data_IF_490538433292
#
_entry.id   IF_490538433292
#
_cell.length_a   1.000
_cell.length_b   1.000
_cell.length_c   1.000
_cell.angle_alpha   90.00
_cell.angle_beta   90.00
_cell.angle_gamma   90.00
#
_symmetry.space_group_name_H-M   'P 1'
#
loop_
_entity.id
_entity.type
_entity.pdbx_description
1 polymer ?
#
# COMPACT_ATOMS: atom_id res chain seq x y z
N UNK A 1 -33.72 4.69 59.75
CA UNK A 1 -34.03 6.38 59.78
C UNK A 1 -33.75 6.81 57.94
N UNK A 2 -34.32 7.75 57.70
CA UNK A 2 -35.76 8.22 57.55
C UNK A 2 -36.47 9.06 56.87
N UNK A 3 -37.32 7.62 55.90
CA UNK A 3 -38.60 8.85 55.91
C UNK A 3 -38.78 9.98 53.72
N UNK A 4 -39.97 10.11 53.10
CA UNK A 4 -40.55 10.84 52.66
C UNK A 4 -40.25 11.76 51.72
N UNK A 5 -40.85 12.54 50.31
CA UNK A 5 -41.95 12.37 49.92
C UNK A 5 -42.24 12.35 48.44
N UNK A 6 -42.43 11.85 47.01
CA UNK A 6 -43.92 11.40 46.75
C UNK A 6 -44.71 12.85 46.21
N UNK A 7 -45.54 12.44 45.11
CA UNK A 7 -46.42 13.37 44.27
C UNK A 7 -45.45 14.15 43.43
N UNK A 8 -45.81 14.25 41.70
CA UNK A 8 -47.02 13.87 40.86
C UNK A 8 -48.18 14.89 40.84
N UNK A 9 -48.14 15.53 40.21
CA UNK A 9 -49.56 16.13 39.33
C UNK A 9 -49.06 17.00 37.91
N UNK A 10 -49.25 16.19 36.17
CA UNK A 10 -51.06 16.72 35.84
C UNK A 10 -50.98 17.14 34.79
N UNK A 11 -51.42 17.56 33.83
CA UNK A 11 -51.71 18.31 33.04
C UNK A 11 -52.98 19.69 32.69
N UNK A 12 -52.86 20.59 32.08
CA UNK A 12 -54.30 21.31 31.65
C UNK A 12 -53.75 22.14 30.22
N UNK A 13 -54.92 21.77 29.24
CA UNK A 13 -55.13 21.95 27.80
C UNK A 13 -55.59 23.34 27.80
N UNK A 14 -55.65 23.64 26.21
CA UNK A 14 -56.67 25.13 25.82
C UNK A 14 -56.68 26.63 26.45
N UNK A 15 -56.82 27.22 25.70
CA UNK A 15 -57.10 27.90 24.16
C UNK A 15 -57.46 29.42 24.04
N UNK A 16 -56.64 29.67 22.75
CA UNK A 16 -57.44 30.70 22.12
C UNK A 16 -56.95 32.54 23.12
N UNK A 17 -56.60 33.19 22.19
CA UNK A 17 -56.82 33.80 20.81
C UNK A 17 -56.20 34.80 20.42
N UNK A 18 -56.04 34.81 18.86
CA UNK A 18 -55.54 36.62 18.00
C UNK A 18 -55.86 37.63 18.90
N UNK A 19 -54.71 38.30 18.28
CA UNK A 19 -54.69 39.62 18.26
C UNK A 19 -53.82 39.85 16.73
N UNK A 20 -54.56 41.07 16.28
CA UNK A 20 -53.78 41.47 14.44
C UNK A 20 -53.35 43.03 14.01
N UNK A 21 -52.09 43.15 13.80
CA UNK A 21 -52.22 44.48 13.12
C UNK A 21 -51.59 44.33 11.78
N UNK A 22 -51.68 45.38 10.94
CA UNK A 22 -51.76 45.03 9.37
C UNK A 22 -50.68 46.12 8.69
N UNK A 23 -49.92 46.18 8.83
CA UNK A 23 -48.93 46.97 7.99
C UNK A 23 -49.14 46.56 5.92
N UNK A 24 -48.62 47.65 5.41
CA UNK A 24 -49.07 47.46 3.95
C UNK A 24 -47.46 47.14 3.68
N UNK A 25 -48.09 46.86 2.01
CA UNK A 25 -46.96 46.25 1.40
C UNK A 25 -45.75 46.83 1.23
N UNK A 26 -44.27 46.30 1.37
CA UNK A 26 -42.90 46.78 0.69
C UNK A 26 -42.69 45.47 -0.42
N UNK A 27 -41.68 45.60 -1.16
CA UNK A 27 -41.36 45.00 -2.89
C UNK A 27 -40.82 43.90 -2.04
N UNK A 28 -41.14 42.53 -2.45
CA UNK A 28 -40.58 41.12 -2.06
C UNK A 28 -39.94 41.28 -3.42
N UNK A 29 -38.37 41.69 -3.33
CA UNK A 29 -37.60 40.97 -4.09
C UNK A 29 -36.94 40.18 -3.84
N UNK A 30 -37.16 39.32 -5.03
CA UNK A 30 -37.06 37.45 -5.30
C UNK A 30 -35.47 37.44 -4.61
N UNK A 31 -35.24 37.13 -3.18
CA UNK A 31 -33.50 36.73 -2.88
C UNK A 31 -33.63 35.12 -3.26
N UNK A 32 -32.64 35.46 -4.67
CA UNK A 32 -32.27 34.06 -5.12
C UNK A 32 -32.13 33.32 -3.75
N UNK A 33 -32.34 31.97 -4.02
CA UNK A 33 -31.70 30.72 -2.75
C UNK A 33 -30.36 31.13 -2.93
N UNK A 34 -29.46 31.66 -1.29
CA UNK A 34 -28.16 31.30 -1.73
C UNK A 34 -28.08 29.89 -1.65
N UNK A 35 -27.31 29.46 -2.62
CA UNK A 35 -26.76 28.18 -2.96
C UNK A 35 -25.81 27.59 -2.03
N UNK A 36 -26.62 27.23 -0.75
CA UNK A 36 -25.63 26.23 0.22
C UNK A 36 -24.70 25.39 -0.62
N UNK A 37 -23.55 25.94 -0.76
CA UNK A 37 -22.76 24.90 -1.14
C UNK A 37 -22.86 23.58 -0.86
N UNK A 38 -22.97 22.56 -1.39
CA UNK A 38 -22.57 21.06 -0.83
C UNK A 38 -20.78 20.95 -0.87
N UNK A 39 -20.74 20.90 0.14
CA UNK A 39 -19.45 20.14 0.37
C UNK A 39 -19.54 18.53 0.19
N UNK A 40 -19.15 18.89 -1.20
CA UNK A 40 -19.05 17.13 -1.52
C UNK A 40 -18.51 16.39 -0.27
N UNK A 41 -18.94 15.22 0.35
CA UNK A 41 -18.36 14.82 0.91
C UNK A 41 -17.25 13.97 1.09
N UNK A 42 -15.86 14.71 1.22
CA UNK A 42 -15.17 13.64 -0.05
C UNK A 42 -14.54 12.49 0.70
N UNK A 43 -14.21 11.63 -0.11
CA UNK A 43 -14.03 10.19 0.24
C UNK A 43 -12.32 10.18 0.91
N UNK A 44 -12.00 10.18 2.38
CA UNK A 44 -10.91 10.35 2.37
C UNK A 44 -9.56 9.94 1.59
N UNK A 45 -9.49 10.34 0.53
CA UNK A 45 -8.13 10.27 -0.67
C UNK A 45 -7.20 9.50 -0.44
N UNK A 46 -6.56 8.09 -0.64
CA UNK A 46 -5.82 7.48 -0.33
C UNK A 46 -4.21 7.87 -0.79
N UNK A 47 -3.08 7.63 -0.17
CA UNK A 47 -2.03 8.15 -0.94
C UNK A 47 -2.25 8.17 -2.18
N UNK A 48 -1.91 9.36 -3.11
CA UNK A 48 -1.43 9.41 -4.22
C UNK A 48 -0.12 9.14 -5.11
N UNK A 49 0.23 8.31 -5.26
CA UNK A 49 1.10 7.93 -6.45
C UNK A 49 1.53 9.66 -7.09
N UNK A 50 2.92 9.50 -6.74
CA UNK A 50 3.81 11.38 -7.27
C UNK A 50 4.31 10.91 -8.47
N UNK A 51 4.54 9.36 -8.91
CA UNK A 51 5.84 9.08 -9.50
C UNK A 51 7.13 9.59 -9.18
N UNK A 52 7.85 9.24 -10.54
CA UNK A 52 9.59 9.88 -10.56
C UNK A 52 9.94 11.25 -10.64
N UNK A 53 8.87 11.57 -10.88
CA UNK A 53 8.98 13.27 -11.75
C UNK A 53 9.81 14.17 -10.77
N UNK A 54 10.07 14.12 -9.61
CA UNK A 54 10.39 14.61 -8.67
C UNK A 54 11.71 14.24 -7.72
N UNK A 55 11.47 13.06 -7.80
CA UNK A 55 12.87 12.28 -7.36
C UNK A 55 14.16 12.69 -7.06
N UNK A 56 14.53 13.48 -8.02
CA UNK A 56 15.92 14.25 -7.64
C UNK A 56 15.94 15.12 -6.44
N UNK A 57 14.65 15.76 -6.48
CA UNK A 57 14.36 16.79 -5.35
C UNK A 57 13.99 15.93 -4.18
N UNK A 58 13.60 15.34 -4.58
CA UNK A 58 13.11 14.90 -3.20
C UNK A 58 14.49 14.01 -2.54
N UNK A 59 15.29 13.17 -3.21
CA UNK A 59 17.00 12.23 -2.45
C UNK A 59 17.44 13.24 -2.28
N UNK A 60 17.97 14.84 -3.07
CA UNK A 60 18.72 15.58 -2.69
C UNK A 60 18.47 15.93 -1.17
N UNK A 61 16.79 16.45 -1.08
CA UNK A 61 16.98 16.54 0.60
C UNK A 61 16.69 16.36 1.09
N UNK A 62 16.63 14.18 1.25
CA UNK A 62 17.26 13.28 2.14
C UNK A 62 18.22 12.67 2.46
N UNK A 63 19.47 13.24 1.01
CA UNK A 63 21.02 12.41 1.40
C UNK A 63 21.48 13.60 1.23
N UNK A 64 21.61 15.16 0.92
CA UNK A 64 22.12 16.07 0.78
C UNK A 64 23.90 15.91 -0.21
N UNK A 65 25.08 16.82 0.36
CA UNK A 65 26.21 16.20 -0.63
C UNK A 65 26.46 15.21 -0.75
N UNK A 66 25.22 13.74 -0.04
CA UNK A 66 26.01 12.34 -0.33
C UNK A 66 24.99 12.14 -1.48
N UNK A 67 24.20 12.59 -2.21
CA UNK A 67 23.36 12.71 -3.65
C UNK A 67 23.78 13.02 -5.14
N UNK A 68 24.72 12.23 -5.53
CA UNK A 68 24.64 12.27 -7.10
C UNK A 68 23.61 11.94 -8.02
N UNK A 69 23.44 13.86 -8.41
CA UNK A 69 22.12 13.50 -9.32
C UNK A 69 22.29 13.10 -10.98
N UNK A 70 23.74 12.97 -11.25
CA UNK A 70 23.54 12.22 -12.36
C UNK A 70 23.86 10.90 -12.30
N UNK A 71 24.47 10.25 -11.50
CA UNK A 71 24.65 8.73 -10.65
C UNK A 71 22.61 8.04 -10.58
N UNK A 72 21.96 9.11 -9.86
CA UNK A 72 20.32 9.03 -9.53
C UNK A 72 20.58 8.04 -7.98
N UNK A 73 21.70 8.26 -7.36
CA UNK A 73 21.86 7.53 -6.02
C UNK A 73 22.94 8.26 -4.96
N UNK A 74 22.39 8.06 -4.12
CA UNK A 74 23.13 8.60 -3.09
C UNK A 74 24.60 7.35 -2.48
N UNK A 75 25.41 7.81 -1.76
CA UNK A 75 26.54 7.04 -1.17
C UNK A 75 26.31 7.25 0.64
N UNK A 76 26.41 6.30 0.72
CA UNK A 76 26.39 6.20 2.84
C UNK A 76 27.61 4.72 3.12
N UNK A 77 27.48 4.84 4.20
CA UNK A 77 28.50 4.01 5.05
C UNK A 77 29.68 4.49 4.84
N UNK A 78 30.60 3.49 5.10
CA UNK A 78 31.87 3.68 5.69
C UNK A 78 33.15 2.40 5.18
N UNK A 79 34.31 2.62 5.25
CA UNK A 79 35.56 1.58 4.91
C UNK A 79 35.30 0.34 6.31
N UNK A 80 34.88 0.44 6.96
CA UNK A 80 35.05 -0.45 8.35
C UNK A 80 33.28 -0.75 8.56
N UNK A 81 32.29 -0.10 7.94
CA UNK A 81 31.16 -0.74 8.32
C UNK A 81 29.93 -1.38 6.65
N UNK A 82 31.52 -1.44 5.56
CA UNK A 82 30.64 -1.28 4.38
C UNK A 82 29.73 -0.10 3.60
N UNK A 83 30.02 -0.08 2.44
CA UNK A 83 28.89 1.07 1.33
C UNK A 83 27.78 0.50 1.07
N UNK A 84 26.73 1.42 0.85
CA UNK A 84 25.39 1.20 0.23
C UNK A 84 24.80 2.36 -0.59
N UNK A 85 24.68 1.98 -1.77
CA UNK A 85 24.32 3.05 -3.34
C UNK A 85 22.59 3.12 -2.61
N UNK A 86 21.76 4.41 -2.95
CA UNK A 86 20.86 4.44 -2.46
C UNK A 86 20.13 5.18 -3.32
N UNK A 87 18.72 4.50 -3.95
CA UNK A 87 18.22 5.05 -5.10
C UNK A 87 16.99 4.70 -5.12
N UNK A 88 16.00 5.68 -5.69
CA UNK A 88 14.71 6.35 -5.19
C UNK A 88 13.76 5.07 -6.28
N UNK A 89 12.54 4.92 -5.34
CA UNK A 89 11.46 3.57 -5.89
C UNK A 89 10.77 4.50 -6.57
N UNK A 90 9.68 4.74 -5.03
CA UNK A 90 8.61 5.48 -5.39
C UNK A 90 8.22 6.40 -4.03
N UNK A 91 6.81 7.14 -4.86
CA UNK A 91 6.85 8.23 -3.56
C UNK A 91 5.10 8.49 -4.21
N UNK A 92 4.56 8.82 -2.79
CA UNK A 92 3.33 9.68 -2.37
C UNK A 92 2.91 10.13 -2.11
N UNK A 93 1.81 11.43 -2.26
CA UNK A 93 1.35 12.29 -1.29
C UNK A 93 0.58 11.70 -0.19
N UNK A 94 0.56 12.31 1.06
CA UNK A 94 0.09 11.87 2.28
C UNK A 94 -0.75 13.07 2.69
N UNK A 95 -1.41 12.83 3.69
CA UNK A 95 -2.94 14.64 4.32
C UNK A 95 -1.40 15.21 4.63
N UNK A 96 -1.94 16.52 4.72
CA UNK A 96 -1.01 17.90 5.18
C UNK A 96 0.52 17.86 4.85
N UNK A 97 0.08 17.92 3.30
CA UNK A 97 0.95 18.54 2.15
C UNK A 97 2.28 17.50 2.30
N UNK A 98 2.32 16.83 3.25
CA UNK A 98 3.47 15.36 3.43
C UNK A 98 3.67 14.64 2.21
N UNK A 99 4.64 14.45 2.44
CA UNK A 99 4.87 13.23 0.75
C UNK A 99 5.81 11.98 1.92
N UNK A 100 5.17 10.63 1.69
CA UNK A 100 6.52 9.92 1.44
C UNK A 100 7.11 9.37 0.23
N UNK A 101 8.24 8.50 1.00
CA UNK A 101 9.22 8.52 -0.32
C UNK A 101 10.02 7.41 -0.61
N UNK A 102 9.75 6.20 -0.41
CA UNK A 102 10.80 5.08 -0.98
C UNK A 102 11.76 4.56 -1.37
N UNK A 103 12.85 4.36 -0.75
CA UNK A 103 14.52 4.29 -1.07
C UNK A 103 15.37 2.74 -0.81
N UNK A 104 15.45 2.42 -2.39
CA UNK A 104 16.35 1.26 -2.32
C UNK A 104 17.87 1.31 -1.86
N UNK A 105 18.36 0.74 -0.86
CA UNK A 105 20.00 0.49 -0.66
C UNK A 105 20.15 -0.89 -0.89
N UNK A 106 21.56 -1.01 -1.29
CA UNK A 106 21.89 -1.15 -2.53
C UNK A 106 23.54 -1.97 -1.36
N UNK A 107 24.12 -2.76 -1.32
CA UNK A 107 25.23 -3.59 -0.72
C UNK A 107 26.40 -2.77 -1.98
N UNK A 108 27.68 -1.70 -1.74
CA UNK A 108 28.03 -1.23 -2.84
C UNK A 108 29.43 -1.34 -2.24
N UNK A 109 30.68 -0.89 -3.47
CA UNK A 109 31.77 -0.01 -2.88
C UNK A 109 32.37 0.86 -2.78
N UNK A 110 33.46 1.88 -2.02
CA UNK A 110 33.54 3.05 -2.19
C UNK A 110 33.59 3.93 -3.31
N UNK A 111 33.16 3.43 -4.56
CA UNK A 111 33.14 4.28 -5.42
C UNK A 111 31.32 4.06 -5.85
N UNK A 112 30.68 3.50 -5.48
CA UNK A 112 29.43 3.43 -5.35
C UNK A 112 28.69 2.86 -6.52
N UNK A 113 29.20 1.56 -7.11
CA UNK A 113 29.23 0.44 -7.79
C UNK A 113 28.48 -0.37 -6.71
N UNK A 114 27.41 -0.89 -7.25
CA UNK A 114 27.12 -1.87 -6.74
C UNK A 114 27.42 -3.59 -6.51
N UNK A 115 27.21 -4.16 -5.12
CA UNK A 115 28.11 -5.12 -5.07
C UNK A 115 26.87 -6.10 -4.42
N UNK A 116 26.16 -6.64 -4.32
CA UNK A 116 25.03 -7.39 -4.18
C UNK A 116 25.22 -8.87 -4.68
N UNK A 117 24.94 -9.45 -3.78
CA UNK A 117 24.70 -11.17 -4.76
C UNK A 117 23.29 -11.59 -4.83
N UNK A 118 23.31 -12.55 -5.84
CA UNK A 118 21.90 -12.93 -6.22
C UNK A 118 21.04 -13.37 -5.51
N UNK A 119 21.27 -13.81 -4.30
CA UNK A 119 20.15 -13.84 -2.74
C UNK A 119 19.96 -12.83 -1.84
N UNK A 120 20.64 -11.60 -2.10
CA UNK A 120 20.70 -10.94 -1.48
C UNK A 120 19.46 -9.83 -1.70
N UNK A 121 19.02 -9.28 -0.57
CA UNK A 121 17.45 -8.25 -0.89
C UNK A 121 18.01 -7.15 -0.90
N UNK A 122 17.12 -5.79 -1.29
CA UNK A 122 17.50 -4.71 -1.45
C UNK A 122 17.11 -3.82 0.21
N UNK A 123 17.62 -3.01 0.79
CA UNK A 123 17.42 -3.01 2.26
C UNK A 123 15.98 -1.50 1.89
N UNK A 124 14.84 -1.49 2.51
CA UNK A 124 14.08 -0.23 1.95
C UNK A 124 13.84 0.33 3.49
N UNK A 125 14.51 2.14 3.10
CA UNK A 125 14.23 3.06 3.56
C UNK A 125 12.90 3.89 3.15
N UNK A 126 12.29 4.07 3.81
CA UNK A 126 10.78 5.29 4.08
C UNK A 126 11.29 6.67 4.90
N UNK A 127 11.34 7.60 3.43
CA UNK A 127 11.34 9.03 4.46
C UNK A 127 9.82 10.12 4.32
N UNK A 128 9.81 10.16 5.37
CA UNK A 128 8.30 11.42 5.30
C UNK A 128 8.99 12.69 5.13
N UNK A 129 8.58 13.65 4.13
CA UNK A 129 9.21 15.08 3.63
C UNK A 129 7.86 15.88 3.94
N UNK A 130 8.26 16.58 4.37
CA UNK A 130 6.96 18.28 4.27
C UNK A 130 7.59 18.98 3.14
N UNK A 131 6.83 20.42 2.23
CA UNK A 131 7.28 21.40 1.55
C UNK A 131 7.54 22.19 2.67
N UNK A 132 8.86 22.86 2.60
CA UNK A 132 9.25 23.92 3.39
C UNK A 132 9.99 25.07 2.53
N UNK A 133 8.97 26.13 2.06
CA UNK A 133 8.91 27.36 1.40
C UNK A 133 9.11 26.23 -0.23
N UNK A 134 10.72 26.95 -0.54
CA UNK A 134 10.59 26.67 -2.03
C UNK A 134 10.92 25.02 -2.45
N UNK A 135 11.31 24.49 -1.12
CA UNK A 135 12.58 23.16 -0.98
C UNK A 135 11.45 22.11 -0.42
N UNK A 136 12.23 20.87 0.22
CA UNK A 136 11.81 20.31 0.61
C UNK A 136 12.54 19.68 1.81
N UNK A 137 11.95 19.54 3.17
CA UNK A 137 12.73 19.36 4.84
C UNK A 137 12.14 17.68 5.12
N UNK A 138 12.98 16.65 5.25
CA UNK A 138 12.59 15.22 5.72
C UNK A 138 12.30 15.81 7.16
N UNK A 139 11.08 15.26 7.75
CA UNK A 139 10.64 15.45 9.05
C UNK A 139 10.34 14.10 9.93
N UNK A 140 10.35 13.13 9.15
CA UNK A 140 10.40 11.42 9.87
C UNK A 140 11.59 10.67 9.14
N UNK A 141 12.18 9.73 9.07
CA UNK A 141 13.25 9.07 8.99
C UNK A 141 12.93 7.56 9.65
N UNK A 142 12.48 6.47 8.52
CA UNK A 142 12.80 5.21 9.01
C UNK A 142 13.41 4.39 7.64
N UNK A 143 14.79 3.75 8.52
CA UNK A 143 15.93 3.12 7.81
C UNK A 143 15.98 2.02 8.06
N UNK A 144 16.58 0.96 7.24
CA UNK A 144 16.54 -0.50 7.27
C UNK A 144 15.08 -0.91 7.61
N UNK A 145 14.18 -1.06 7.00
CA UNK A 145 12.78 -1.27 7.90
C UNK A 145 12.73 -2.52 7.00
N UNK A 146 12.84 -3.33 6.36
CA UNK A 146 13.01 -4.47 5.86
C UNK A 146 14.32 -4.50 4.94
N UNK A 147 14.66 -6.02 4.86
CA UNK A 147 15.48 -6.17 3.45
C UNK A 147 14.69 -7.66 2.39
N UNK A 148 14.45 -6.96 1.27
CA UNK A 148 13.88 -7.58 0.59
C UNK A 148 13.71 -7.44 -1.24
N UNK A 149 13.47 -8.72 -1.67
CA UNK A 149 13.75 -9.15 -3.11
C UNK A 149 15.14 -9.62 -3.28
N UNK A 150 15.48 -9.28 -3.97
CA UNK A 150 17.02 -9.95 -4.80
C UNK A 150 18.22 -9.44 -5.54
N UNK A 151 19.13 -9.76 -5.62
CA UNK A 151 20.13 -8.91 -6.35
C UNK A 151 20.57 -7.33 -6.12
N UNK A 152 20.03 -7.36 -4.57
CA UNK A 152 20.46 -5.86 -3.65
C UNK A 152 19.38 -5.07 -4.17
N UNK A 153 17.85 -5.61 -4.62
CA UNK A 153 16.84 -4.29 -5.13
C UNK A 153 15.46 -5.28 -4.20
N UNK A 154 14.46 -4.48 -4.13
CA UNK A 154 12.94 -4.86 -3.92
C UNK A 154 12.57 -4.62 -5.22
N UNK A 155 10.79 -5.10 -5.50
CA UNK A 155 10.77 -4.56 -6.30
C UNK A 155 9.48 -3.47 -6.57
N UNK A 156 8.29 -3.77 -7.15
CA UNK A 156 7.24 -2.87 -7.09
C UNK A 156 6.55 -2.46 -5.91
N UNK A 157 6.59 -0.91 -5.65
CA UNK A 157 5.98 -0.65 -4.96
C UNK A 157 4.53 -0.09 -5.37
N UNK A 158 3.48 -0.41 -4.25
CA UNK A 158 2.04 -0.04 -4.74
C UNK A 158 0.99 0.50 -3.36
N UNK A 159 0.53 1.67 -3.77
CA UNK A 159 0.20 2.38 -2.81
C UNK A 159 -1.47 1.90 -2.52
N UNK A 160 -1.67 2.07 -0.98
CA UNK A 160 -3.09 1.53 -1.14
C UNK A 160 -3.53 2.34 0.37
N UNK A 161 -4.93 2.55 0.41
CA UNK A 161 -5.45 2.74 1.99
C UNK A 161 -6.01 1.93 2.33
N UNK A 162 -4.84 1.06 3.79
CA UNK A 162 -5.43 0.37 4.20
C UNK A 162 -7.24 0.65 5.30
N UNK A 163 -7.39 1.72 5.35
CA UNK A 163 -8.56 2.19 5.97
C UNK A 163 -8.70 3.58 5.59
N UNK A 164 -10.19 4.31 5.78
CA UNK A 164 -10.60 5.72 5.70
C UNK A 164 -9.05 6.73 6.88
N UNK A 165 -8.42 7.31 6.15
CA UNK A 165 -7.42 7.70 7.26
C UNK A 165 -5.79 7.10 7.37
N UNK A 166 -5.87 5.74 7.02
CA UNK A 166 -4.53 4.75 7.08
C UNK A 166 -4.06 4.83 5.74
N UNK A 167 -3.17 5.58 5.34
CA UNK A 167 -2.10 5.33 4.22
C UNK A 167 -1.46 3.79 4.58
N UNK A 168 -0.66 3.60 3.46
CA UNK A 168 0.00 2.30 3.59
C UNK A 168 0.30 1.84 2.44
N UNK A 169 0.98 0.22 1.90
CA UNK A 169 1.69 -0.13 0.61
C UNK A 169 1.70 -1.52 0.67
N UNK A 170 1.86 -2.09 -0.72
CA UNK A 170 2.53 -3.12 -0.84
C UNK A 170 3.95 -2.88 -1.42
N UNK A 171 5.05 -3.52 -0.82
CA UNK A 171 5.89 -4.25 -1.97
C UNK A 171 5.57 -5.37 -2.65
N UNK A 172 5.41 -5.84 -3.95
CA UNK A 172 6.35 -6.66 -4.54
C UNK A 172 7.44 -7.55 -4.59
N UNK A 173 7.72 -8.08 -3.81
CA UNK A 173 9.27 -8.29 -3.83
C UNK A 173 10.19 -9.90 -3.79
N UNK A 174 11.00 -10.45 -4.48
CA UNK A 174 11.14 -11.64 -4.59
C UNK A 174 12.28 -11.53 -5.93
N UNK A 175 12.52 -12.64 -6.66
CA UNK A 175 13.53 -13.30 -7.79
C UNK A 175 13.40 -14.07 -8.29
N UNK A 176 14.25 -14.97 -8.88
CA UNK A 176 14.25 -16.03 -10.03
C UNK A 176 15.41 -16.48 -9.57
N UNK A 177 15.30 -17.93 -9.62
CA UNK A 177 16.38 -19.04 -9.29
C UNK A 177 15.91 -19.96 -10.03
N UNK A 178 16.92 -20.50 -10.55
CA UNK A 178 17.26 -21.83 -11.31
C UNK A 178 16.32 -22.06 -12.89
N UNK A 179 15.17 -20.84 -12.89
CA UNK A 179 13.88 -21.11 -14.00
C UNK A 179 12.56 -21.26 -12.93
N UNK A 180 12.69 -21.07 -11.95
CA UNK A 180 11.65 -20.49 -11.16
C UNK A 180 11.49 -19.56 -11.08
N UNK A 181 10.45 -18.46 -10.80
CA UNK A 181 9.88 -17.17 -10.42
C UNK A 181 9.23 -17.56 -8.93
N UNK A 182 9.40 -16.38 -8.37
CA UNK A 182 8.34 -16.17 -7.03
C UNK A 182 8.40 -14.49 -6.67
N UNK A 183 7.11 -14.08 -6.25
CA UNK A 183 7.03 -12.50 -5.83
C UNK A 183 5.95 -12.89 -4.75
N UNK A 184 6.43 -12.34 -3.47
CA UNK A 184 5.64 -11.98 -2.28
C UNK A 184 5.12 -10.48 -2.17
N UNK A 185 3.86 -10.07 -1.62
CA UNK A 185 3.63 -8.63 -1.59
C UNK A 185 3.74 -8.84 -0.11
N UNK A 186 4.27 -7.85 0.57
CA UNK A 186 4.91 -7.39 1.59
C UNK A 186 3.96 -6.43 1.97
N UNK A 187 3.42 -5.82 3.15
CA UNK A 187 2.45 -4.96 3.43
C UNK A 187 2.93 -4.38 4.49
N UNK A 188 2.51 -2.77 4.39
CA UNK A 188 3.02 -1.60 5.10
C UNK A 188 2.00 -0.91 5.83
N UNK A 189 1.93 -0.41 6.69
CA UNK A 189 1.49 0.85 7.05
C UNK A 189 1.83 2.36 7.37
N UNK A 190 1.38 3.48 6.99
CA UNK A 190 2.30 4.39 7.35
C UNK A 190 1.69 5.40 8.48
N UNK A 191 0.24 4.53 8.82
CA UNK A 191 -0.60 5.42 10.39
C UNK A 191 0.56 5.36 11.61
N UNK A 192 1.35 6.26 12.22
CA UNK A 192 1.81 6.76 13.38
C UNK A 192 3.61 6.38 13.16
N UNK A 193 3.87 5.95 12.14
CA UNK A 193 4.88 5.04 11.83
C UNK A 193 4.98 4.16 10.48
N UNK A 194 6.27 3.49 10.16
CA UNK A 194 6.39 2.40 9.42
C UNK A 194 5.99 1.34 10.00
N UNK A 195 4.97 0.23 9.85
CA UNK A 195 4.82 -0.97 10.52
C UNK A 195 4.36 -2.07 9.28
N UNK A 196 5.31 -2.96 9.41
CA UNK A 196 4.95 -4.44 8.61
C UNK A 196 4.25 -5.15 9.39
N UNK A 197 2.89 -5.37 8.02
CA UNK A 197 1.29 -5.78 8.54
C UNK A 197 1.53 -7.43 8.17
N UNK A 198 3.27 -8.03 7.59
CA UNK A 198 2.66 -9.40 6.94
C UNK A 198 3.16 -9.83 5.77
N UNK A 199 2.65 -10.97 5.14
CA UNK A 199 3.51 -10.80 3.92
C UNK A 199 2.31 -12.36 3.10
N UNK A 200 2.55 -12.65 2.29
CA UNK A 200 2.17 -13.81 1.42
C UNK A 200 2.69 -13.63 -0.22
N UNK A 201 2.32 -15.21 -0.84
CA UNK A 201 2.77 -14.88 -2.30
C UNK A 201 1.67 -14.22 -3.29
N UNK A 202 2.41 -13.86 -4.10
CA UNK A 202 1.64 -13.10 -4.89
C UNK A 202 1.38 -13.89 -6.05
N UNK A 203 2.62 -14.19 -6.33
CA UNK A 203 3.08 -14.93 -8.45
C UNK A 203 4.09 -15.72 -7.47
N UNK A 204 3.72 -16.73 -8.68
CA UNK A 204 4.89 -17.78 -8.66
C UNK A 204 4.40 -18.37 -9.96
N UNK A 205 5.81 -19.22 -10.95
CA UNK A 205 6.39 -20.05 -11.78
C UNK A 205 7.02 -20.46 -12.42
N UNK A 206 7.23 -21.59 -13.02
CA UNK A 206 8.02 -22.40 -13.53
C UNK A 206 8.87 -22.30 -14.90
N UNK A 207 8.05 -21.91 -15.50
CA UNK A 207 8.44 -21.41 -16.83
C UNK A 207 9.98 -21.41 -17.61
N UNK A 208 11.13 -20.96 -16.80
CA UNK A 208 12.37 -21.03 -17.36
C UNK A 208 13.00 -22.74 -16.66
N UNK A 209 12.31 -23.54 -15.54
CA UNK A 209 12.40 -24.95 -15.04
C UNK A 209 11.60 -26.05 -15.85
N UNK A 210 10.59 -25.75 -16.69
CA UNK A 210 9.92 -26.50 -16.94
C UNK A 210 10.11 -26.68 -18.43
N UNK A 211 10.10 -28.73 -18.38
CA UNK A 211 10.13 -29.19 -19.21
C UNK A 211 9.80 -31.08 -19.78
N UNK A 212 10.28 -31.64 -20.01
CA UNK A 212 9.59 -32.91 -20.56
C UNK A 212 9.70 -33.91 -19.29
N UNK A 213 10.87 -33.63 -18.33
CA UNK A 213 11.03 -34.18 -17.02
C UNK A 213 9.97 -33.74 -16.20
N UNK A 214 9.40 -32.19 -16.03
CA UNK A 214 8.78 -31.90 -14.78
C UNK A 214 7.18 -32.49 -14.89
N UNK A 215 6.83 -33.34 -14.23
CA UNK A 215 5.34 -33.45 -13.55
C UNK A 215 4.67 -32.10 -14.08
N UNK A 216 5.05 -31.40 -13.69
CA UNK A 216 3.67 -30.45 -13.05
C UNK A 216 4.32 -29.11 -13.58
N UNK A 217 4.26 -27.97 -14.21
CA UNK A 217 4.51 -26.79 -14.41
C UNK A 217 3.40 -25.93 -14.18
N UNK A 218 3.46 -24.11 -14.18
CA UNK A 218 2.66 -23.50 -13.83
C UNK A 218 2.93 -21.84 -13.82
N UNK A 219 1.56 -21.15 -13.96
CA UNK A 219 2.24 -19.87 -14.12
C UNK A 219 0.98 -19.16 -13.37
N UNK A 220 1.04 -18.93 -11.67
CA UNK A 220 -0.23 -18.25 -11.27
C UNK A 220 0.11 -16.76 -10.33
N UNK A 221 -0.24 -15.80 -10.79
CA UNK A 221 -0.41 -14.55 -10.59
C UNK A 221 -1.93 -13.75 -9.58
N UNK A 222 -1.28 -13.27 -8.33
CA UNK A 222 -2.72 -12.42 -7.67
C UNK A 222 -3.03 -11.03 -7.55
N UNK A 223 -4.28 -10.74 -7.84
CA UNK A 223 -4.29 -9.16 -8.41
C UNK A 223 -5.20 -8.74 -6.65
N UNK A 224 -4.13 -7.86 -5.98
CA UNK A 224 -4.27 -7.73 -4.62
C UNK A 224 -5.54 -6.50 -4.86
N UNK A 225 -6.24 -6.12 -3.55
CA UNK A 225 -6.99 -4.97 -3.76
C UNK A 225 -7.71 -4.76 -1.99
N UNK A 226 -8.14 -3.70 -1.88
CA UNK A 226 -8.50 -3.91 -0.42
C UNK A 226 -10.28 -3.51 -0.55
N UNK A 227 -10.60 -4.45 0.41
CA UNK A 227 -12.29 -4.72 0.92
C UNK A 227 -12.99 -3.39 1.30
N UNK A 228 -14.27 -3.37 0.63
CA UNK A 228 -15.02 -1.74 0.92
C UNK A 228 -14.99 -2.24 2.42
N UNK A 229 -15.25 -1.58 3.53
CA UNK A 229 -15.78 -1.29 4.87
C UNK A 229 -16.91 -1.93 5.03
N UNK A 230 -17.23 -3.00 5.81
CA UNK A 230 -18.34 -3.67 5.93
C UNK A 230 -19.29 -3.12 7.22
N UNK A 231 -20.44 -2.69 6.83
CA UNK A 231 -21.00 -2.07 7.95
C UNK A 231 -21.21 -2.96 9.49
N UNK A 232 -20.98 -2.86 10.27
CA UNK A 232 -20.84 -3.58 11.66
C UNK A 232 -19.83 -3.94 12.10
N UNK A 233 -18.32 -3.90 10.78
CA UNK A 233 -17.09 -3.95 11.19
C UNK A 233 -16.36 -2.56 12.55
N UNK A 234 -17.00 -2.25 13.14
CA UNK A 234 -16.65 -1.13 13.61
C UNK A 234 -15.42 -0.99 14.64
N UNK A 235 -14.54 -1.06 14.62
CA UNK A 235 -13.27 -1.32 15.33
C UNK A 235 -12.32 -1.97 14.81
N UNK A 236 -12.60 -2.25 13.27
CA UNK A 236 -11.31 -3.34 12.75
C UNK A 236 -10.31 -2.29 12.66
N UNK A 237 -8.92 -2.26 12.84
CA UNK A 237 -7.68 -1.54 12.66
C UNK A 237 -7.95 -1.17 11.02
N UNK A 238 -7.29 -2.38 10.14
CA UNK A 238 -7.70 -1.98 8.93
C UNK A 238 -8.91 -3.06 8.47
N UNK A 239 -9.48 -2.59 6.94
CA UNK A 239 -9.95 -3.50 6.13
C UNK A 239 -8.98 -4.74 5.61
N UNK A 240 -10.15 -5.63 5.22
CA UNK A 240 -9.52 -7.17 4.42
C UNK A 240 -8.85 -6.80 3.22
N UNK A 241 -8.00 -7.66 2.46
CA UNK A 241 -7.64 -7.34 1.38
C UNK A 241 -8.16 -8.41 0.34
N UNK A 242 -8.17 -8.81 0.04
CA UNK A 242 -8.61 -9.33 -1.22
C UNK A 242 -7.55 -9.69 -2.61
N UNK A 243 -7.70 -11.17 -2.43
CA UNK A 243 -6.62 -11.33 -4.05
C UNK A 243 -7.45 -12.20 -4.78
N UNK A 244 -7.66 -11.75 -5.78
CA UNK A 244 -8.21 -12.92 -7.07
C UNK A 244 -6.94 -12.82 -7.66
N UNK A 245 -7.06 -14.34 -7.51
CA UNK A 245 -5.68 -14.98 -8.42
C UNK A 245 -6.44 -15.66 -9.49
N UNK A 246 -5.33 -15.78 -10.76
CA UNK A 246 -5.65 -16.15 -12.34
C UNK A 246 -4.04 -16.79 -12.37
N UNK A 247 -4.19 -17.72 -13.09
CA UNK A 247 -3.21 -18.51 -14.26
C UNK A 247 -3.67 -20.15 -14.67
N UNK A 248 -2.69 -20.61 -14.61
CA UNK A 248 -2.91 -22.03 -15.08
C UNK A 248 -1.33 -22.80 -14.88
N UNK A 249 -1.92 -24.72 -15.26
CA UNK A 249 -0.92 -25.30 -14.73
C UNK A 249 -1.11 -25.99 -16.28
N UNK A 250 0.00 -26.63 -16.70
CA UNK A 250 0.02 -27.39 -17.70
C UNK A 250 1.42 -28.24 -17.60
N UNK A 251 1.61 -29.36 -18.64
CA UNK A 251 2.82 -29.83 -18.70
C UNK A 251 3.55 -30.16 -20.11
N UNK A 252 4.57 -29.67 -20.00
CA UNK A 252 5.39 -29.87 -21.11
C UNK A 252 5.85 -31.52 -21.86
N UNK A 253 5.88 -31.68 -22.95
CA UNK A 253 6.65 -33.30 -23.40
C UNK A 253 7.27 -32.44 -24.95
N UNK A 254 8.35 -33.68 -24.99
CA UNK A 254 8.53 -33.83 -26.40
C UNK A 254 8.30 -34.15 -27.27
N UNK A 255 7.87 -33.68 -28.07
CA UNK A 255 7.42 -34.65 -29.56
C UNK A 255 8.87 -35.70 -31.06
N UNK A 256 8.34 -36.09 -31.63
CA UNK A 256 9.08 -37.19 -31.91
C UNK A 256 10.24 -36.26 -32.96
N UNK A 257 10.63 -35.33 -33.02
CA UNK A 257 11.73 -34.27 -33.91
C UNK A 257 12.62 -33.37 -33.04
N UNK A 258 11.78 -33.21 -31.43
CA UNK A 258 12.79 -32.55 -29.89
C UNK A 258 12.17 -31.05 -30.26
N UNK A 259 10.64 -30.73 -30.66
CA UNK A 259 10.18 -30.04 -30.41
C UNK A 259 9.08 -30.12 -29.28
N UNK A 260 9.03 -29.07 -28.09
CA UNK A 260 8.61 -28.62 -26.93
C UNK A 260 7.42 -28.68 -27.02
N UNK A 261 6.06 -29.27 -26.77
CA UNK A 261 4.73 -29.00 -26.96
C UNK A 261 3.59 -28.60 -25.51
N UNK A 262 3.65 -27.88 -24.85
CA UNK A 262 2.46 -27.35 -24.02
C UNK A 262 1.23 -28.00 -23.93
N UNK A 263 1.22 -28.93 -22.51
CA UNK A 263 -0.63 -29.60 -22.69
C UNK A 263 -0.93 -28.80 -21.05
N UNK A 264 -2.32 -28.10 -21.69
CA UNK A 264 -2.78 -27.39 -20.24
C UNK A 264 -3.75 -28.55 -19.79
N UNK A 265 -3.42 -28.51 -18.14
CA UNK A 265 -3.99 -29.35 -16.99
C UNK A 265 -5.36 -28.69 -16.68
N UNK A 266 -5.10 -27.06 -16.20
CA UNK A 266 -6.43 -26.88 -15.30
C UNK A 266 -5.41 -24.98 -15.37
N UNK A 267 -7.15 -24.15 -15.51
CA UNK A 267 -7.25 -22.63 -15.48
C UNK A 267 -7.38 -22.99 -13.72
N UNK A 268 -6.19 -21.79 -13.24
CA UNK A 268 -6.58 -21.51 -11.87
C UNK A 268 -7.30 -20.10 -12.01
N UNK A 269 -8.33 -20.09 -11.20
CA UNK A 269 -8.96 -18.99 -10.37
C UNK A 269 -10.00 -19.37 -9.02
N UNK A 270 -8.79 -18.56 -8.49
CA UNK A 270 -8.98 -18.88 -7.04
C UNK A 270 -9.35 -17.18 -6.53
N UNK A 271 -9.98 -16.78 -5.35
CA UNK A 271 -9.86 -15.64 -4.39
C UNK A 271 -9.71 -15.98 -2.95
N UNK A 272 -8.38 -14.91 -2.29
CA UNK A 272 -8.30 -15.34 -0.89
C UNK A 272 -8.47 -14.11 -0.29
N UNK A 273 -9.09 -14.19 0.88
CA UNK A 273 -9.25 -12.76 1.47
C UNK A 273 -8.48 -12.97 2.93
N UNK A 274 -7.66 -11.53 3.02
CA UNK A 274 -6.93 -11.83 4.56
C UNK A 274 -7.25 -10.70 5.13
N UNK A 275 -7.84 -10.97 6.68
CA UNK A 275 -7.91 -9.83 7.67
C UNK A 275 -6.58 -9.34 8.56
N UNK A 276 -6.76 -8.36 9.09
CA UNK A 276 -5.73 -8.25 9.64
C UNK A 276 -5.73 -8.16 11.62
N UNK A 277 -5.12 -9.52 12.04
CA UNK A 277 -5.95 -10.20 13.53
C UNK A 277 -5.38 -9.38 15.01
N UNK A 278 -5.09 -8.02 14.40
CA UNK A 278 -4.31 -7.00 15.82
C UNK A 278 -2.93 -7.29 15.29
N UNK A 279 -2.09 -8.04 14.99
CA UNK A 279 -0.38 -8.22 14.16
C UNK A 279 -0.23 -8.04 12.92
N UNK A 280 -0.79 -8.76 12.24
CA UNK A 280 -0.82 -9.03 10.84
C UNK A 280 -2.25 -9.42 10.23
N UNK A 281 -1.85 -9.33 8.87
CA UNK A 281 -3.07 -9.80 8.10
C UNK A 281 -2.86 -11.23 7.93
N UNK A 282 -3.93 -12.32 8.20
CA UNK A 282 -4.23 -13.99 7.98
C UNK A 282 -5.06 -14.32 6.79
N UNK A 283 -5.01 -15.03 5.90
CA UNK A 283 -6.09 -15.50 5.26
C UNK A 283 -7.10 -16.40 6.03
N UNK A 284 -8.45 -16.02 6.11
CA UNK A 284 -9.49 -16.59 6.90
C UNK A 284 -11.02 -16.43 5.82
N UNK A 285 -10.67 -16.49 4.19
CA UNK A 285 -11.69 -17.08 3.42
C UNK A 285 -10.97 -17.41 2.15
N UNK A 286 -11.24 -18.54 1.71
CA UNK A 286 -10.90 -18.82 0.54
C UNK A 286 -9.50 -19.68 0.61
N UNK A 287 -8.52 -19.82 -0.37
CA UNK A 287 -7.16 -20.48 -0.54
C UNK A 287 -6.41 -19.66 -1.18
N UNK A 288 -4.47 -19.06 -0.95
CA UNK A 288 -3.95 -18.76 -2.33
C UNK A 288 -3.11 -20.32 -2.55
N UNK A 289 -3.51 -20.32 -3.95
CA UNK A 289 -3.21 -21.14 -4.49
C UNK A 289 -1.46 -20.65 -5.41
N UNK A 290 -0.52 -20.24 -4.94
CA UNK A 290 0.59 -19.72 -5.42
C UNK A 290 1.17 -20.78 -4.65
N UNK A 291 2.12 -21.82 -5.30
CA UNK A 291 3.08 -22.50 -4.90
C UNK A 291 4.61 -21.49 -4.04
N UNK A 292 4.85 -23.08 -3.46
CA UNK A 292 6.25 -22.04 -3.32
C UNK A 292 7.32 -22.88 -4.05
N UNK A 293 8.53 -22.24 -4.21
CA UNK A 293 9.54 -22.91 -4.78
C UNK A 293 11.03 -23.00 -3.71
#
# INVERSE_FOLDING_TARGET
>A
MQRILMLTTLACLAACSRQQESLAPANVAVAAPVAAARAESATPAGPRDLGRAKAGEWMAAIFGDRYDAKARRALTGSADEGFNALSFVAAAQLEAGRVAVIVNGTPADAAGAEQASHAEGGDMHVFVLRSAGAGWQVSDRYENVANLGSHGHFGAVKWIALAPGKPGFIVSSGGVWQGYEILSADIFALAGGVQALGSFNEHSGNSGACGPEADECWDIGGKISVAPAVPGQAGAQYADLVVDFTGERYKVTEDAKGGLEKHHIADVKQTARYRFDGKAYKLVAGENPVPGV
#
